data_IF_469361258201
#
_entry.id   IF_469361258201
#
_cell.length_a   1.000
_cell.length_b   1.000
_cell.length_c   1.000
_cell.angle_alpha   90.00
_cell.angle_beta   90.00
_cell.angle_gamma   90.00
#
_symmetry.space_group_name_H-M   'P 1'
#
loop_
_entity.id
_entity.type
_entity.pdbx_description
1 polymer ?
#
# COMPACT_ATOMS: atom_id res chain seq x y z
N UNK A 1 -9.80 -5.52 3.70
CA UNK A 1 -8.48 -5.32 3.31
C UNK A 1 -8.54 -3.77 2.84
N UNK A 2 -9.55 -3.59 1.79
CA UNK A 2 -10.15 -2.66 0.92
C UNK A 2 -10.91 -1.43 2.03
N UNK A 3 -10.34 -0.18 1.37
CA UNK A 3 -10.46 0.68 2.26
C UNK A 3 -9.31 1.50 3.08
N UNK A 4 -8.91 0.56 3.39
CA UNK A 4 -7.62 0.74 4.55
C UNK A 4 -6.93 1.62 4.49
N UNK A 5 -6.34 2.51 4.92
CA UNK A 5 -5.86 4.01 5.02
C UNK A 5 -3.98 3.64 5.07
N UNK A 6 -3.33 3.58 4.32
CA UNK A 6 -2.12 3.61 3.60
C UNK A 6 -1.21 4.71 4.31
N UNK A 7 0.19 4.15 4.92
CA UNK A 7 0.83 5.09 5.14
C UNK A 7 2.74 4.88 5.08
N UNK A 8 3.55 5.98 4.85
CA UNK A 8 4.66 5.68 4.61
C UNK A 8 5.34 5.34 6.17
N UNK A 9 6.47 4.34 5.78
CA UNK A 9 7.45 4.52 7.57
C UNK A 9 7.28 5.63 7.76
N UNK A 10 8.04 6.81 7.33
CA UNK A 10 8.06 8.11 8.27
C UNK A 10 5.91 8.14 8.44
N UNK A 11 5.35 7.63 8.28
CA UNK A 11 3.67 8.35 9.37
C UNK A 11 2.73 9.33 8.38
N UNK A 12 3.53 9.12 6.88
CA UNK A 12 2.65 10.22 6.26
C UNK A 12 1.81 8.99 5.37
N UNK A 13 0.71 9.85 5.59
CA UNK A 13 -0.49 9.51 4.40
C UNK A 13 -0.24 9.45 3.24
N UNK A 14 -0.34 8.17 2.55
CA UNK A 14 -0.10 7.61 1.12
C UNK A 14 -1.60 7.62 0.48
N UNK A 15 -2.44 6.88 1.00
CA UNK A 15 -3.22 7.17 0.23
C UNK A 15 -4.26 5.79 1.21
N UNK A 16 -5.29 5.25 0.04
CA UNK A 16 -6.16 4.34 0.55
C UNK A 16 -6.36 3.11 -0.36
N UNK A 17 -6.03 1.55 0.40
CA UNK A 17 -6.11 0.78 -0.18
C UNK A 17 -7.64 0.66 -1.20
N UNK A 18 -7.23 0.35 -2.59
CA UNK A 18 -8.59 0.71 -3.54
C UNK A 18 -8.75 -0.86 -3.95
N UNK A 19 -8.14 -1.51 -3.87
CA UNK A 19 -7.93 -2.65 -4.74
C UNK A 19 -6.23 -3.84 -4.76
N UNK A 20 -7.06 -5.09 -4.79
CA UNK A 20 -5.99 -5.78 -4.65
C UNK A 20 -6.10 -6.98 -5.92
N UNK A 21 -4.55 -6.98 -6.57
CA UNK A 21 -4.64 -7.43 -8.28
C UNK A 21 -3.48 -8.92 -7.58
N UNK A 22 -4.40 -10.11 -7.54
CA UNK A 22 -3.79 -10.90 -7.43
C UNK A 22 -3.03 -11.51 -8.90
N UNK A 23 -1.75 -11.90 -8.75
CA UNK A 23 -0.72 -12.17 -9.83
C UNK A 23 -0.23 -13.90 -9.65
N UNK A 24 -0.22 -14.47 -10.80
CA UNK A 24 0.25 -15.72 -10.65
C UNK A 24 1.61 -15.75 -9.53
N UNK A 25 2.21 -14.74 -9.10
CA UNK A 25 3.41 -14.98 -8.49
C UNK A 25 3.26 -14.15 -6.83
N UNK A 26 2.71 -13.09 -6.72
CA UNK A 26 2.24 -12.02 -5.83
C UNK A 26 1.39 -10.76 -5.99
N UNK A 27 0.27 -11.02 -5.08
CA UNK A 27 -0.58 -10.08 -4.81
C UNK A 27 0.11 -8.79 -5.24
N UNK A 28 -0.39 -7.44 -5.61
CA UNK A 28 -0.45 -6.57 -6.16
C UNK A 28 -1.10 -5.35 -5.03
N UNK A 29 -0.82 -4.37 -4.45
CA UNK A 29 -1.75 -3.48 -3.78
C UNK A 29 -2.15 -2.04 -4.70
N UNK A 30 -3.44 -1.95 -4.96
CA UNK A 30 -3.32 -0.53 -5.85
C UNK A 30 -3.99 -0.01 -4.58
N UNK A 31 -3.40 1.24 -4.68
CA UNK A 31 -3.54 2.43 -3.52
C UNK A 31 -3.67 3.36 -4.43
N UNK A 32 -5.02 4.20 -4.28
CA UNK A 32 -5.35 5.81 -4.07
C UNK A 32 -4.86 6.27 -3.67
N UNK A 33 -3.53 7.29 -4.49
CA UNK A 33 -2.58 8.17 -3.31
C UNK A 33 -3.90 9.76 -3.16
N UNK A 34 -3.17 10.20 -2.04
CA UNK A 34 -3.97 11.71 -1.74
C UNK A 34 -3.61 12.87 -3.12
N UNK A 35 -2.83 12.75 -3.43
CA UNK A 35 -2.60 13.43 -5.24
C UNK A 35 -3.57 13.03 -6.19
N UNK A 36 -4.50 11.95 -5.51
CA UNK A 36 -5.44 11.38 -6.58
C UNK A 36 -4.57 10.59 -7.79
N UNK A 37 -3.56 9.79 -7.59
CA UNK A 37 -3.11 9.04 -8.61
C UNK A 37 -3.03 7.43 -8.02
N UNK A 38 -3.18 6.60 -8.94
CA UNK A 38 -2.98 5.30 -8.91
C UNK A 38 -1.37 4.25 -8.70
N UNK A 39 -1.45 3.94 -7.51
CA UNK A 39 0.07 3.49 -7.34
C UNK A 39 -0.13 2.04 -6.95
N UNK A 40 0.75 0.73 -8.32
CA UNK A 40 0.65 -0.47 -7.76
C UNK A 40 2.29 -0.74 -6.65
N UNK A 41 1.62 -1.21 -5.55
CA UNK A 41 2.61 -1.77 -4.56
C UNK A 41 2.74 -3.26 -4.22
N UNK A 42 4.09 -4.03 -4.99
CA UNK A 42 3.87 -5.08 -4.71
C UNK A 42 3.94 -6.00 -3.25
N UNK A 43 2.77 -6.80 -3.14
CA UNK A 43 2.55 -7.09 -1.15
C UNK A 43 4.13 -8.19 -1.07
N UNK A 44 5.18 -7.51 -1.05
CA UNK A 44 6.04 -8.26 -0.68
C UNK A 44 6.83 -7.58 0.73
N UNK A 45 7.64 -8.51 1.66
CA UNK A 45 7.89 -8.28 2.92
C UNK A 45 8.87 -6.55 2.87
N UNK A 46 9.51 -6.54 1.70
CA UNK A 46 10.28 -4.82 1.74
C UNK A 46 9.38 -3.82 1.35
N UNK A 47 8.18 -4.22 0.62
CA UNK A 47 7.19 -2.97 0.96
C UNK A 47 6.10 -3.21 1.43
N UNK A 48 5.67 -4.20 2.21
CA UNK A 48 4.72 -3.58 3.50
C UNK A 48 5.20 -4.21 4.36
N UNK A 49 5.52 -3.13 5.26
CA UNK A 49 6.11 -3.14 6.81
C UNK A 49 5.15 -4.04 8.24
N UNK A 50 4.44 -3.19 7.89
CA UNK A 50 2.87 -3.52 8.57
C UNK A 50 1.47 -3.62 8.43
N UNK A 51 0.84 -4.22 8.76
CA UNK A 51 -0.55 -4.42 8.10
C UNK A 51 -1.60 -4.04 9.73
N UNK A 52 -1.95 -3.60 9.91
CA UNK A 52 -3.17 -3.23 11.30
C UNK A 52 -4.74 -3.34 10.62
N UNK A 53 -5.20 -4.40 10.62
CA UNK A 53 -6.71 -4.41 10.98
C UNK A 53 -7.93 -4.16 11.48
N UNK A 54 -7.12 -3.69 13.30
CA UNK A 54 -7.97 -3.60 13.68
C UNK A 54 -7.68 -1.88 13.66
N UNK A 55 -6.94 -1.35 13.41
CA UNK A 55 -6.84 0.28 12.96
C UNK A 55 -6.87 0.77 11.50
N UNK A 56 -7.62 -0.50 10.82
CA UNK A 56 -7.57 -0.31 9.21
C UNK A 56 -6.72 0.54 8.58
N UNK A 57 -5.06 -0.03 9.51
CA UNK A 57 -3.65 0.60 9.15
C UNK A 57 -2.45 -0.21 8.34
N UNK A 58 -2.14 0.46 7.30
CA UNK A 58 -1.12 -0.23 6.19
C UNK A 58 -0.30 0.61 6.32
N UNK A 59 1.45 -0.04 7.13
CA UNK A 59 2.25 1.25 6.79
C UNK A 59 3.43 0.59 5.17
N UNK A 60 3.69 1.10 4.68
CA UNK A 60 4.44 0.94 3.27
C UNK A 60 5.69 1.69 3.47
N UNK A 61 6.96 0.67 2.62
CA UNK A 61 8.21 1.37 2.47
C UNK A 61 8.31 1.60 1.00
N UNK A 62 8.36 3.07 0.22
CA UNK A 62 8.33 2.59 -1.11
C UNK A 62 9.73 2.72 -1.50
N UNK A 63 10.20 1.62 -2.14
CA UNK A 63 11.45 1.22 -2.95
C UNK A 63 11.91 2.76 -3.65
N UNK A 64 12.72 3.47 -3.65
CA UNK A 64 13.62 4.22 -4.60
C UNK A 64 13.25 3.92 -5.82
N UNK A 65 12.57 4.33 -6.98
CA UNK A 65 12.00 4.08 -8.28
C UNK A 65 11.02 3.38 -8.34
N UNK A 66 10.12 3.38 -7.67
CA UNK A 66 8.56 2.87 -7.87
C UNK A 66 7.62 4.04 -8.48
N UNK A 67 8.18 5.12 -8.29
CA UNK A 67 7.26 6.97 -8.47
C UNK A 67 7.35 7.29 -9.67
#
# INVERSE_FOLDING_TARGET
>A
MIGMHVFTEDGTEFGTLRDVLETGANDVYIIDTTDGKEVLVPAIKQCILNVDIEEQKMTIHLLEGLV
#
